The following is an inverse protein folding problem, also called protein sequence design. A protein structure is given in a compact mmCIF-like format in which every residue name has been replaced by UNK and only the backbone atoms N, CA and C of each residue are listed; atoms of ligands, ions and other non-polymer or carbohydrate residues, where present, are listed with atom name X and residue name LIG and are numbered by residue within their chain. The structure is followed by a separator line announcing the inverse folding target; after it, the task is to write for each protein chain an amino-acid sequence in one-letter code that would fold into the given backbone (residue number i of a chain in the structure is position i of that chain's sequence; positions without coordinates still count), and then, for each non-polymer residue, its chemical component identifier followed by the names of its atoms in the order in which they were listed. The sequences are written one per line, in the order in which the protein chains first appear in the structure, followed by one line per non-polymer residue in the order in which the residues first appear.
data_IF_785544411082
#
_entry.id   IF_785544411082
#
_cell.length_a   1.000
_cell.length_b   1.000
_cell.length_c   1.000
_cell.angle_alpha   90.00
_cell.angle_beta   90.00
_cell.angle_gamma   90.00
#
_symmetry.space_group_name_H-M   'P 1'
#
loop_
_entity.id
_entity.type
_entity.pdbx_description
1 polymer ?
#
# COMPACT_ATOMS: atom_id res chain seq x y z
N UNK A 1 -4.98 -4.00 -15.50
CA UNK A 1 -5.19 -3.25 -16.79
C UNK A 1 -4.28 -1.61 -16.03
N UNK A 2 -3.17 -1.18 -16.51
CA UNK A 2 -2.63 -0.27 -16.08
C UNK A 2 -3.49 1.11 -15.34
N UNK A 3 -4.91 1.25 -15.97
CA UNK A 3 -6.35 2.18 -15.46
C UNK A 3 -6.66 2.20 -13.93
N UNK A 4 -6.49 0.62 -13.52
CA UNK A 4 -7.14 0.30 -12.00
C UNK A 4 -5.89 0.38 -10.88
N UNK A 5 -4.47 0.27 -11.73
CA UNK A 5 -2.80 0.86 -10.99
C UNK A 5 -2.54 1.72 -10.54
N UNK A 6 -2.90 2.72 -11.59
CA UNK A 6 -3.26 4.47 -11.43
C UNK A 6 -3.69 4.68 -10.22
N UNK A 7 -5.04 4.24 -10.10
CA UNK A 7 -5.99 4.49 -8.85
C UNK A 7 -5.92 3.61 -7.68
N UNK A 8 -5.21 2.48 -7.61
CA UNK A 8 -4.75 2.05 -6.35
C UNK A 8 -3.50 2.47 -5.75
N UNK A 9 -2.54 2.68 -6.99
CA UNK A 9 -1.78 3.89 -6.17
C UNK A 9 -2.03 5.59 -5.44
N UNK A 10 -2.42 5.68 -5.89
CA UNK A 10 -2.91 7.16 -5.79
C UNK A 10 -4.18 7.00 -4.21
N UNK A 11 -4.95 5.70 -4.05
CA UNK A 11 -5.06 5.39 -3.14
C UNK A 11 -4.16 4.96 -1.88
N UNK A 12 -3.13 3.95 -2.62
CA UNK A 12 -3.01 3.25 -1.29
C UNK A 12 -2.01 4.50 -1.01
N UNK A 13 -1.05 5.26 -1.18
CA UNK A 13 -0.08 5.91 -1.24
C UNK A 13 -0.43 7.61 -0.77
N UNK A 14 -1.59 7.75 -0.81
CA UNK A 14 -2.40 9.13 -0.58
C UNK A 14 -1.92 9.50 0.74
N UNK A 15 -0.85 9.80 1.48
CA UNK A 15 -0.62 11.29 1.87
C UNK A 15 -0.06 12.07 1.33
N UNK A 16 -0.23 13.35 0.80
CA UNK A 16 0.31 14.46 -0.03
C UNK A 16 1.94 14.94 1.47
N UNK A 17 2.67 13.95 1.67
CA UNK A 17 3.59 14.35 2.41
C UNK A 17 4.89 13.59 2.13
N UNK A 18 5.46 14.39 1.58
CA UNK A 18 6.79 13.12 0.09
C UNK A 18 7.61 12.40 0.92
N UNK A 19 8.34 13.11 2.16
CA UNK A 19 9.12 12.10 2.91
C UNK A 19 8.84 12.48 4.13
N UNK A 20 8.86 11.09 5.12
CA UNK A 20 8.86 11.29 6.63
C UNK A 20 10.41 10.93 7.10
N UNK A 21 11.08 11.66 7.19
CA UNK A 21 12.45 11.80 8.02
C UNK A 21 12.04 11.75 9.75
N UNK A 22 11.92 10.92 10.36
CA UNK A 22 11.48 11.09 11.39
C UNK A 22 13.57 11.61 12.05
N UNK A 23 13.94 12.32 12.50
CA UNK A 23 15.08 12.82 12.86
C UNK A 23 15.32 12.04 13.65
N UNK A 24 14.79 11.23 14.78
CA UNK A 24 15.10 10.40 15.83
C UNK A 24 16.28 9.08 15.04
N UNK A 25 15.67 9.03 14.30
CA UNK A 25 16.19 7.25 13.29
C UNK A 25 16.91 7.07 12.57
N UNK A 26 18.14 7.72 12.65
CA UNK A 26 18.73 7.29 11.03
C UNK A 26 18.86 6.26 10.61
N UNK A 27 17.98 4.49 10.94
CA UNK A 27 18.04 3.78 10.18
C UNK A 27 16.73 3.41 9.16
N UNK A 28 15.93 4.09 9.71
CA UNK A 28 15.08 3.78 9.18
C UNK A 28 14.27 5.13 8.33
N UNK A 29 14.59 5.51 7.66
CA UNK A 29 14.84 6.72 6.03
C UNK A 29 13.42 5.85 5.73
N UNK A 30 12.53 6.81 4.90
CA UNK A 30 11.19 6.12 4.38
C UNK A 30 11.06 7.28 3.29
N UNK A 31 11.37 7.05 1.98
CA UNK A 31 10.92 8.15 0.98
C UNK A 31 10.05 7.26 -0.05
N UNK A 32 8.69 8.30 -0.08
CA UNK A 32 8.00 7.50 -1.05
C UNK A 32 7.16 6.53 -0.60
N UNK A 33 7.04 6.23 0.45
CA UNK A 33 6.79 4.95 1.31
C UNK A 33 7.46 3.65 1.32
N UNK A 34 8.57 3.83 0.53
CA UNK A 34 9.90 2.97 0.80
C UNK A 34 10.47 3.15 1.72
N UNK A 35 10.91 2.16 2.78
CA UNK A 35 11.54 2.36 3.89
C UNK A 35 13.43 1.21 3.15
N UNK A 36 13.83 1.87 3.79
CA UNK A 36 15.18 1.75 3.60
C UNK A 36 15.72 0.32 4.59
N UNK A 37 14.87 0.18 5.45
CA UNK A 37 15.10 -1.29 6.20
C UNK A 37 15.41 -2.29 5.51
N UNK A 38 13.99 -2.31 4.43
CA UNK A 38 13.71 -3.34 3.75
C UNK A 38 13.74 -3.36 2.23
N UNK A 39 14.11 -2.13 1.38
CA UNK A 39 14.53 -1.69 0.43
C UNK A 39 15.93 -0.46 0.68
N UNK A 40 17.00 -1.05 0.50
CA UNK A 40 17.88 -0.09 1.08
C UNK A 40 18.85 1.26 -0.34
N UNK A 41 18.77 0.13 -1.39
CA UNK A 41 19.29 0.52 -2.83
C UNK A 41 18.31 1.47 -3.46
N UNK A 42 16.82 0.72 -3.13
CA UNK A 42 15.59 1.57 -3.83
C UNK A 42 15.72 3.42 -3.10
N UNK A 43 16.24 3.13 -1.72
CA UNK A 43 15.79 4.62 -0.69
C UNK A 43 17.21 5.08 -1.28
N UNK A 44 18.08 4.75 -1.66
CA UNK A 44 19.47 4.90 -2.23
C UNK A 44 19.33 6.10 -3.16
N UNK A 45 19.00 5.20 -4.36
CA UNK A 45 18.42 5.73 -5.62
C UNK A 45 17.47 7.19 -5.55
N UNK A 46 16.93 6.72 -4.77
CA UNK A 46 15.64 8.05 -4.59
C UNK A 46 16.17 9.01 -4.14
N UNK A 47 16.96 9.00 -3.21
CA UNK A 47 17.39 10.15 -2.22
C UNK A 47 18.81 10.74 -3.44
N UNK A 48 19.08 9.84 -4.03
CA UNK A 48 20.07 10.42 -5.33
C UNK A 48 19.08 11.53 -6.14
N UNK A 49 18.12 10.91 -6.64
CA UNK A 49 17.46 11.61 -7.78
C UNK A 49 16.59 13.01 -7.31
N UNK A 50 16.41 12.83 -5.97
CA UNK A 50 16.15 14.34 -4.91
C UNK A 50 17.04 14.98 -4.83
N UNK A 51 18.09 14.56 -4.45
CA UNK A 51 19.56 15.70 -4.43
C UNK A 51 20.05 16.09 -5.30
N UNK A 52 19.90 15.61 -6.50
CA UNK A 52 19.99 16.12 -7.97
C UNK A 52 18.18 17.10 -8.65
N UNK A 53 17.49 17.54 -7.51
CA UNK A 53 16.55 17.98 -8.03
C UNK A 53 15.79 17.65 -8.80
N UNK A 54 15.64 16.37 -9.68
CA UNK A 54 14.84 15.31 -10.33
C UNK A 54 13.80 15.10 -9.49
N UNK A 55 12.93 15.46 -8.74
CA UNK A 55 11.65 15.36 -7.81
C UNK A 55 10.50 14.40 -8.76
N UNK A 56 10.62 14.51 -9.88
CA UNK A 56 9.19 13.67 -10.62
C UNK A 56 9.93 12.43 -11.27
N UNK A 57 11.19 12.36 -11.26
CA UNK A 57 11.46 11.01 -12.20
C UNK A 57 11.52 10.29 -10.57
N UNK A 58 12.05 11.02 -9.54
CA UNK A 58 11.76 9.69 -8.21
C UNK A 58 10.68 9.83 -8.10
N UNK A 59 8.99 10.21 -8.08
CA UNK A 59 8.12 9.64 -7.72
C UNK A 59 7.88 8.59 -9.08
N UNK A 60 7.95 8.79 -10.26
CA UNK A 60 7.81 7.78 -11.25
C UNK A 60 8.31 6.85 -11.27
N UNK A 61 10.27 6.56 -10.67
CA UNK A 61 10.52 5.39 -9.72
C UNK A 61 10.05 4.55 -8.99
N UNK A 62 8.98 5.03 -8.06
CA UNK A 62 8.82 4.93 -6.65
C UNK A 62 6.84 4.12 -7.22
N UNK A 63 6.23 5.15 -8.29
CA UNK A 63 5.33 4.27 -8.71
C UNK A 63 5.78 3.10 -9.62
N UNK A 64 6.64 2.72 -10.42
CA UNK A 64 7.12 1.65 -11.19
C UNK A 64 7.83 0.70 -10.02
N UNK A 65 8.53 1.21 -8.80
CA UNK A 65 8.48 0.17 -7.70
C UNK A 65 7.51 -0.44 -7.48
N UNK A 66 6.60 -0.24 -7.05
CA UNK A 66 4.89 -0.25 -6.48
C UNK A 66 4.51 -1.27 -7.52
N UNK A 67 4.34 -0.74 -8.74
CA UNK A 67 3.54 -2.08 -10.02
C UNK A 67 4.51 -3.16 -9.82
N UNK A 68 5.86 -3.08 -9.69
CA UNK A 68 6.34 -4.17 -10.05
C UNK A 68 6.86 -4.99 -8.67
N UNK A 69 7.14 -4.26 -7.72
CA UNK A 69 7.21 -5.31 -6.11
C UNK A 69 5.91 -5.59 -5.51
N UNK A 70 4.48 -5.16 -5.37
CA UNK A 70 3.89 -5.23 -4.86
C UNK A 70 2.23 -5.88 -6.19
N UNK A 71 1.79 -4.98 -7.21
CA UNK A 71 1.02 -5.28 -8.12
C UNK A 71 1.24 -6.47 -9.08
N UNK A 72 2.23 -6.57 -9.60
CA UNK A 72 2.54 -7.41 -10.50
C UNK A 72 2.38 -8.99 -9.69
N UNK A 73 3.89 -8.59 -8.45
CA UNK A 73 3.86 -9.99 -7.12
C UNK A 73 2.45 -10.57 -6.80
N UNK A 74 1.87 -9.63 -6.59
CA UNK A 74 -0.14 -10.32 -6.34
C UNK A 74 -0.98 -11.18 -6.78
N UNK A 75 -0.25 -10.62 -8.24
CA UNK A 75 -1.13 -10.99 -9.76
C UNK A 75 -2.41 -9.86 -9.93
N UNK A 76 -2.00 -8.45 -9.18
CA UNK A 76 -3.10 -7.42 -9.55
C UNK A 76 -3.79 -7.43 -10.72
N UNK A 77 -2.69 -7.58 -11.70
CA UNK A 77 -3.19 -8.02 -12.93
C UNK A 77 -4.30 -8.00 -13.84
N UNK A 78 -4.26 -9.66 -13.33
CA UNK A 78 -5.16 -10.93 -13.52
C UNK A 78 -6.72 -10.87 -12.64
N UNK A 79 -6.35 -9.77 -11.28
CA UNK A 79 -7.89 -9.63 -11.14
C UNK A 79 -8.48 -8.47 -11.18
N UNK A 80 -9.85 -9.08 -11.32
CA UNK A 80 -11.13 -8.11 -11.37
C UNK A 80 -10.99 -6.52 -10.68
N UNK A 81 -11.06 -5.64 -10.76
CA UNK A 81 -12.17 -4.84 -10.25
C UNK A 81 -13.61 -5.14 -8.63
N UNK A 82 -13.08 -5.06 -7.99
CA UNK A 82 -12.10 -4.19 -6.93
C UNK A 82 -10.95 -5.21 -6.09
N UNK A 83 -11.11 -6.43 -6.36
CA UNK A 83 -10.27 -7.31 -5.53
C UNK A 83 -8.63 -6.68 -5.71
N UNK A 84 -8.74 -6.09 -7.41
CA UNK A 84 -6.96 -5.72 -7.23
C UNK A 84 -6.50 -4.76 -6.97
N UNK A 85 -7.40 -3.82 -6.02
CA UNK A 85 -7.22 -2.39 -5.65
C UNK A 85 -6.61 -2.80 -4.15
N UNK A 86 -8.35 -3.38 -3.66
CA UNK A 86 -7.89 -4.40 -2.44
C UNK A 86 -7.06 -4.59 -1.67
N UNK A 87 -6.55 -5.94 -2.62
CA UNK A 87 -5.12 -6.83 -2.43
C UNK A 87 -3.85 -6.33 -2.71
N UNK A 88 -3.75 -5.28 -3.84
CA UNK A 88 -2.46 -4.26 -3.56
C UNK A 88 -2.24 -3.52 -2.44
N UNK A 89 -3.29 -2.91 -2.01
CA UNK A 89 -3.26 -2.23 -1.16
C UNK A 89 -2.99 -2.78 0.52
N UNK A 90 -3.01 -3.69 0.74
CA UNK A 90 -3.12 -4.68 1.61
C UNK A 90 -1.69 -5.30 1.33
N UNK A 91 -0.88 -5.61 0.30
CA UNK A 91 0.20 -6.23 -0.12
C UNK A 91 1.31 -5.05 0.54
N UNK A 92 0.83 -4.10 0.08
CA UNK A 92 1.79 -2.54 0.83
C UNK A 92 1.65 -2.10 2.17
N UNK A 93 0.47 -2.74 2.54
CA UNK A 93 0.41 -2.31 4.28
C UNK A 93 0.37 -3.31 5.26
N UNK A 94 0.34 -4.49 4.91
CA UNK A 94 0.42 -6.07 5.25
C UNK A 94 1.30 -6.77 5.04
N UNK A 95 2.01 -6.57 4.13
CA UNK A 95 2.72 -7.55 3.22
C UNK A 95 2.26 -8.80 2.11
N UNK A 96 3.15 -8.99 0.91
CA UNK A 96 2.55 -9.71 -0.04
C UNK A 96 1.80 -11.21 0.10
N UNK A 97 2.68 -11.82 1.33
CA UNK A 97 2.27 -13.14 2.18
C UNK A 97 0.78 -12.83 2.25
N UNK A 98 0.69 -12.20 3.46
CA UNK A 98 -0.74 -11.72 3.76
C UNK A 98 -1.37 -11.45 2.64
N UNK A 99 -1.11 -10.51 1.95
CA UNK A 99 -2.00 -10.20 0.83
C UNK A 99 -2.77 -12.00 0.56
N UNK A 100 -1.93 -12.37 0.28
CA UNK A 100 -1.71 -13.88 -0.97
C UNK A 100 -2.68 -14.64 0.23
N UNK A 101 -2.74 -14.72 1.74
CA UNK A 101 -3.29 -15.55 2.79
C UNK A 101 -4.65 -15.35 2.67
N UNK A 102 -5.32 -13.82 2.49
CA UNK A 102 -6.29 -13.95 2.43
C UNK A 102 -7.28 -13.77 1.65
N UNK A 103 -6.82 -14.14 0.51
CA UNK A 103 -7.41 -14.73 -1.14
C UNK A 103 -7.82 -16.20 -0.65
N UNK A 104 -9.88 -15.97 -0.89
CA UNK A 104 -10.28 -17.08 -1.03
C UNK A 104 -11.16 -17.78 -1.92
N UNK A 105 -11.20 -18.42 -2.84
CA UNK A 105 -12.26 -18.47 -4.05
C UNK A 105 -13.58 -18.08 -3.78
N UNK A 106 -14.04 -18.16 -2.17
CA UNK A 106 -15.60 -18.38 -2.12
C UNK A 106 -16.18 -16.98 -1.27
N UNK A 107 -14.86 -15.91 -1.37
CA UNK A 107 -14.86 -14.74 -0.88
C UNK A 107 -15.44 -13.80 -1.96
N UNK A 108 -16.36 -12.49 -1.57
CA UNK A 108 -16.45 -11.86 -2.35
C UNK A 108 -15.22 -10.35 -1.59
N UNK A 109 -14.82 -9.44 -2.11
CA UNK A 109 -13.99 -8.12 -1.96
C UNK A 109 -14.65 -7.54 0.14
N UNK A 110 -15.78 -7.86 -0.25
CA UNK A 110 -16.16 -7.64 1.77
C UNK A 110 -15.78 -8.04 2.20
N UNK A 111 -15.65 -9.92 1.94
CA UNK A 111 -14.72 -10.51 2.66
C UNK A 111 -13.38 -10.81 3.14
N UNK A 112 -12.66 -10.42 1.80
CA UNK A 112 -11.66 -9.50 1.65
C UNK A 112 -11.30 -8.17 2.92
N UNK A 113 -12.24 -7.40 2.62
CA UNK A 113 -12.00 -5.90 3.62
C UNK A 113 -12.48 -7.11 5.32
N UNK A 114 -13.34 -7.45 5.80
CA UNK A 114 -13.67 -7.95 7.26
C UNK A 114 -12.08 -9.67 7.29
N UNK A 115 -11.58 -10.19 6.37
CA UNK A 115 -10.38 -10.93 7.19
C UNK A 115 -9.22 -9.61 7.46
N UNK A 116 -9.51 -8.74 6.64
CA UNK A 116 -8.08 -7.90 7.05
C UNK A 116 -8.24 -7.03 8.44
N UNK A 117 -9.53 -6.69 8.44
CA UNK A 117 -10.05 -6.09 9.78
C UNK A 117 -10.17 -7.41 11.23
N UNK A 118 -10.03 -8.67 10.57
CA UNK A 118 -9.66 -9.50 11.95
C UNK A 118 -8.40 -9.18 12.05
N UNK A 119 -7.68 -9.58 10.76
CA UNK A 119 -6.19 -9.70 11.03
C UNK A 119 -5.38 -8.98 11.94
N UNK A 120 -5.65 -7.24 11.76
CA UNK A 120 -5.63 -6.11 12.65
C UNK A 120 -5.75 -6.11 13.71
N UNK A 121 -7.42 -6.79 13.93
CA UNK A 121 -7.64 -6.69 15.48
C UNK A 121 -6.80 -8.09 16.66
N UNK A 122 -6.44 -9.36 15.71
CA UNK A 122 -5.55 -10.26 16.44
C UNK A 122 -3.84 -9.74 16.49
N UNK A 123 -4.01 -8.29 15.90
CA UNK A 123 -2.30 -8.07 16.71
C UNK A 123 -2.11 -7.45 17.99
N UNK A 124 -1.14 -8.30 18.70
CA UNK A 124 -1.12 -7.76 19.95
C UNK A 124 0.30 -6.47 20.62
N UNK A 125 0.81 -6.38 19.81
CA UNK A 125 1.38 -5.24 20.03
C UNK A 125 1.03 -4.11 20.33
N UNK A 126 1.95 -3.71 21.77
CA UNK A 126 1.13 -1.46 21.74
C UNK A 126 1.25 -0.84 20.68
N UNK A 127 2.17 -1.12 19.82
CA UNK A 127 2.28 -0.24 18.71
C UNK A 127 0.82 -1.02 17.81
N UNK A 128 0.76 -1.95 17.41
CA UNK A 128 -0.42 -1.97 16.69
C UNK A 128 -1.85 -1.89 17.68
N UNK A 129 -1.72 -1.44 18.49
CA UNK A 129 -2.99 -1.41 19.00
C UNK A 129 -3.29 0.29 19.09
N UNK A 130 -2.27 1.40 18.63
CA UNK A 130 -2.40 2.77 18.90
C UNK A 130 -2.82 2.85 16.99
N UNK A 131 -1.88 1.81 16.64
CA UNK A 131 -1.90 2.41 15.03
C UNK A 131 -3.64 1.64 14.05
N UNK A 132 -4.01 0.69 15.34
CA UNK A 132 -5.64 0.25 14.81
C UNK A 132 -6.77 0.59 14.15
N UNK A 133 -6.74 2.14 15.13
CA UNK A 133 -8.00 3.13 14.59
C UNK A 133 -7.69 3.48 13.09
N UNK A 134 -6.52 3.64 12.91
CA UNK A 134 -6.13 4.26 11.57
C UNK A 134 -6.46 3.11 10.27
N UNK A 135 -6.07 1.83 10.90
CA UNK A 135 -6.26 0.68 9.78
C UNK A 135 -7.26 0.45 9.72
N UNK A 136 -8.54 0.26 10.57
CA UNK A 136 -9.58 0.24 10.41
C UNK A 136 -10.66 1.47 9.56
N UNK A 137 -10.10 2.72 9.93
CA UNK A 137 -10.70 3.71 9.08
C UNK A 137 -10.39 3.35 7.55
N UNK A 138 -8.60 2.98 7.36
CA UNK A 138 -8.97 2.93 6.05
C UNK A 138 -9.08 1.87 5.33
N UNK A 139 -9.70 0.36 5.98
CA UNK A 139 -10.70 -0.49 5.60
C UNK A 139 -12.25 0.08 4.86
N UNK A 140 -12.68 1.27 5.90
CA UNK A 140 -13.81 1.61 5.81
C UNK A 140 -14.15 2.96 4.16
N UNK A 141 -12.84 3.43 4.55
CA UNK A 141 -12.30 4.42 2.78
C UNK A 141 -12.56 3.39 2.05
N UNK A 142 -11.45 2.26 1.97
CA UNK A 142 -11.69 1.00 0.56
C UNK A 142 -13.27 0.98 0.25
N UNK A 143 -14.09 0.60 1.35
CA UNK A 143 -15.61 0.07 1.28
C UNK A 143 -16.52 1.06 0.64
N UNK A 144 -16.25 2.63 0.57
CA UNK A 144 -16.71 3.95 0.43
C UNK A 144 -16.25 3.87 -0.53
N UNK A 145 -15.25 4.04 -1.08
CA UNK A 145 -14.14 4.20 -2.91
C UNK A 145 -15.25 3.07 -3.84
N UNK A 146 -15.37 1.77 -3.06
CA UNK A 146 -15.66 0.67 -4.07
C UNK A 146 -17.26 1.06 -4.04
N UNK A 147 -18.03 1.15 -3.49
CA UNK A 147 -19.28 1.57 -2.86
C UNK A 147 -20.28 2.55 -3.57
N UNK A 148 -19.36 3.82 -4.06
CA UNK A 148 -19.37 4.87 -4.62
C UNK A 148 -19.80 5.01 -5.96
N UNK A 149 -18.77 4.05 -6.41
CA UNK A 149 -18.72 3.83 -8.02
C UNK A 149 -19.79 3.13 -8.39
N UNK A 150 -20.80 2.18 -7.45
CA UNK A 150 -22.00 1.14 -7.90
C UNK A 150 -22.62 1.87 -8.39
N UNK A 151 -23.01 3.47 -7.81
CA UNK A 151 -24.00 4.40 -8.04
C UNK A 151 -24.00 5.06 -9.62
N UNK A 152 -23.32 4.89 -9.82
CA UNK A 152 -23.28 5.09 -11.23
C UNK A 152 -23.81 4.32 -12.70
#
# INVERSE_FOLDING_TARGET
MKKDFDKAVKFTLLREGFISDEPDDPGKLTIFGISSKWYPKEVTHLKKLINEGKIDKAKQYAIDFFYKEFWLKVNCDNLPYPFNLIIFDTAVNCGRSRARKFIDPYDDWRDYLFKRIEYHASLKSINAKKSLRGWINRCVKLYRLIKKRKKV
#
